data_IF_258290721443
#
_entry.id   IF_258290721443
#
_cell.length_a   1.000
_cell.length_b   1.000
_cell.length_c   1.000
_cell.angle_alpha   90.00
_cell.angle_beta   90.00
_cell.angle_gamma   90.00
#
_symmetry.space_group_name_H-M   'P 1'
#
loop_
_entity.id
_entity.type
_entity.pdbx_description
1 polymer ?
#
# COMPACT_ATOMS: atom_id res chain seq x y z
N UNK A 1 -6.82 12.91 -0.34
CA UNK A 1 -6.15 12.50 0.86
C UNK A 1 -6.91 13.70 1.77
N UNK A 2 -6.84 15.32 1.71
CA UNK A 2 -7.47 16.12 2.36
C UNK A 2 -8.31 15.86 3.35
N UNK A 3 -9.60 15.45 2.54
CA UNK A 3 -11.06 15.28 3.81
C UNK A 3 -10.74 14.12 4.52
N UNK A 4 -9.79 12.76 3.81
CA UNK A 4 -9.74 11.90 4.70
C UNK A 4 -9.01 11.95 6.17
N UNK A 5 -7.75 12.73 5.65
CA UNK A 5 -6.95 13.06 6.88
C UNK A 5 -8.06 14.41 7.57
N UNK A 6 -8.45 15.19 7.14
CA UNK A 6 -9.01 16.72 8.25
C UNK A 6 -10.47 15.19 9.23
N UNK A 7 -11.14 14.64 8.74
CA UNK A 7 -11.92 13.59 9.42
C UNK A 7 -11.09 12.98 10.25
N UNK A 8 -10.15 11.75 9.91
CA UNK A 8 -9.45 11.22 10.82
C UNK A 8 -8.62 12.11 12.36
N UNK A 9 -8.42 13.10 12.24
CA UNK A 9 -7.80 14.27 13.11
C UNK A 9 -9.05 14.70 13.83
N UNK A 10 -9.96 14.83 13.84
CA UNK A 10 -11.56 15.26 14.75
C UNK A 10 -11.12 14.44 15.96
N UNK A 11 -10.59 15.10 17.22
CA UNK A 11 -10.45 13.91 18.65
C UNK A 11 -10.82 13.07 18.94
N UNK A 12 -12.41 13.10 18.41
CA UNK A 12 -13.24 11.87 18.72
C UNK A 12 -12.82 10.96 17.81
N UNK A 13 -12.79 11.09 16.16
CA UNK A 13 -12.40 10.12 15.02
C UNK A 13 -11.06 9.79 15.35
N UNK A 14 -9.92 10.45 15.92
CA UNK A 14 -8.94 9.89 16.18
C UNK A 14 -8.85 8.77 16.82
N UNK A 15 -9.30 9.07 18.44
CA UNK A 15 -9.71 8.23 19.88
C UNK A 15 -10.03 6.88 19.66
N UNK A 16 -11.05 7.21 19.00
CA UNK A 16 -11.99 5.83 18.33
C UNK A 16 -11.08 5.06 17.49
N UNK A 17 -10.27 5.41 16.39
CA UNK A 17 -9.72 4.63 15.62
C UNK A 17 -8.35 4.20 16.30
N UNK A 18 -7.70 4.91 17.10
CA UNK A 18 -6.59 4.34 17.74
C UNK A 18 -7.29 3.21 18.60
N UNK A 19 -8.18 3.36 19.75
CA UNK A 19 -8.62 2.06 20.13
C UNK A 19 -9.41 1.10 19.49
N UNK A 20 -9.69 0.86 18.24
CA UNK A 20 -9.90 0.22 17.11
C UNK A 20 -8.67 -0.79 17.01
N UNK A 21 -7.58 0.23 17.07
CA UNK A 21 -5.97 -0.08 16.29
C UNK A 21 -5.75 -1.10 17.49
N UNK A 22 -5.36 -0.40 18.33
CA UNK A 22 -4.55 -0.43 19.77
C UNK A 22 -5.47 -1.73 20.70
N UNK A 23 -6.35 -1.53 20.46
CA UNK A 23 -7.30 -2.27 21.91
C UNK A 23 -8.24 -3.78 21.49
N UNK A 24 -9.01 -2.98 20.12
CA UNK A 24 -9.72 -3.91 19.59
C UNK A 24 -9.79 -4.64 18.45
N UNK A 25 -8.49 -5.11 18.36
CA UNK A 25 -7.32 -6.05 17.11
C UNK A 25 -7.70 -5.81 15.81
N UNK A 26 -8.44 -4.41 15.66
CA UNK A 26 -8.69 -3.87 14.16
C UNK A 26 -8.02 -4.19 13.32
N UNK A 27 -7.88 -3.65 12.08
CA UNK A 27 -7.52 -3.29 10.52
C UNK A 27 -7.73 -2.50 10.37
N UNK A 28 -6.64 -1.70 9.40
CA UNK A 28 -6.89 -0.57 8.75
C UNK A 28 -6.26 -0.78 6.89
N UNK A 29 -6.97 -0.83 5.99
CA UNK A 29 -6.33 -0.75 4.79
C UNK A 29 -6.55 0.39 3.70
N UNK A 30 -5.53 1.53 3.37
CA UNK A 30 -5.73 2.64 2.92
C UNK A 30 -4.78 1.83 1.17
N UNK A 31 -6.05 2.25 0.30
CA UNK A 31 -5.55 2.04 -1.13
C UNK A 31 -5.60 3.79 -1.79
N UNK A 32 -4.90 3.53 -2.73
CA UNK A 32 -3.99 4.61 -3.50
C UNK A 32 -4.77 6.43 -2.89
N UNK A 33 -6.11 6.71 -3.11
CA UNK A 33 -6.22 8.23 -2.29
C UNK A 33 -6.22 7.89 -0.32
N UNK A 34 -6.53 6.70 0.18
CA UNK A 34 -6.50 5.93 1.58
C UNK A 34 -4.86 6.36 1.97
N UNK A 35 -3.87 5.51 0.97
CA UNK A 35 -2.88 5.07 1.24
C UNK A 35 -2.05 6.59 1.53
N UNK A 36 -1.95 7.45 0.67
CA UNK A 36 -2.26 8.70 0.85
C UNK A 36 -2.25 10.16 2.27
N UNK A 37 -3.58 9.21 2.40
CA UNK A 37 -4.28 9.96 4.01
C UNK A 37 -3.40 8.77 5.04
N UNK A 38 -3.24 7.87 4.95
CA UNK A 38 -2.43 6.83 5.84
C UNK A 38 -1.04 7.78 6.21
N UNK A 39 -0.05 7.85 4.88
CA UNK A 39 1.15 8.33 5.39
C UNK A 39 0.88 10.26 5.89
N UNK A 40 -0.15 10.76 5.77
CA UNK A 40 -0.17 11.91 5.82
C UNK A 40 -0.91 12.41 7.49
N UNK A 41 -1.34 10.87 7.83
CA UNK A 41 -1.75 10.94 9.39
C UNK A 41 -0.51 10.30 9.83
N UNK A 42 0.41 10.03 9.90
CA UNK A 42 1.64 8.84 10.21
C UNK A 42 1.10 7.13 10.65
N UNK A 43 -0.10 7.42 10.42
CA UNK A 43 -0.59 5.41 10.57
C UNK A 43 0.38 4.61 10.14
N UNK A 44 0.92 5.53 8.93
CA UNK A 44 2.13 4.46 8.22
C UNK A 44 2.66 5.37 7.73
N UNK A 45 4.41 5.34 8.46
CA UNK A 45 4.72 3.79 9.16
C UNK A 45 4.86 3.86 10.40
N UNK A 46 4.40 4.45 11.05
CA UNK A 46 4.85 4.71 12.43
C UNK A 46 3.29 3.83 13.40
N UNK A 47 2.12 3.78 12.63
CA UNK A 47 0.60 3.06 13.69
C UNK A 47 0.15 4.05 14.40
N UNK A 48 0.58 5.51 14.33
CA UNK A 48 -0.27 6.69 15.25
C UNK A 48 -0.43 7.34 14.27
N UNK A 49 -1.62 7.99 14.80
CA UNK A 49 -1.90 9.57 14.21
C UNK A 49 -0.99 10.46 15.46
N UNK A 50 -0.32 11.27 14.61
CA UNK A 50 0.83 12.12 14.58
C UNK A 50 0.61 13.09 13.73
N UNK A 51 1.33 14.62 13.92
CA UNK A 51 1.92 15.68 13.19
C UNK A 51 2.68 14.56 12.73
N UNK A 52 3.09 15.41 11.18
CA UNK A 52 3.95 14.65 10.23
C UNK A 52 4.71 15.89 10.22
N UNK A 53 6.31 15.45 9.79
CA UNK A 53 7.52 16.35 9.72
C UNK A 53 7.93 16.63 8.66
N UNK A 54 8.92 17.42 7.68
CA UNK A 54 9.79 17.38 6.83
C UNK A 54 10.33 16.13 6.69
N UNK A 55 10.67 15.38 7.84
CA UNK A 55 11.35 14.48 7.60
C UNK A 55 10.28 12.80 7.51
N UNK A 56 9.41 12.39 7.42
CA UNK A 56 8.56 11.87 7.37
C UNK A 56 8.25 11.41 6.10
N UNK A 57 7.74 10.06 5.82
CA UNK A 57 7.77 9.56 4.39
C UNK A 57 6.67 10.62 3.62
N UNK A 58 6.43 10.70 2.20
CA UNK A 58 5.33 11.28 1.57
C UNK A 58 5.32 10.83 0.33
N UNK A 59 4.12 10.62 -0.07
CA UNK A 59 3.53 10.34 -1.60
C UNK A 59 3.38 11.51 -2.35
N UNK A 60 4.20 11.40 -3.43
CA UNK A 60 4.28 13.37 -4.49
C UNK A 60 4.01 12.98 -5.88
N UNK A 61 4.07 13.77 -6.61
CA UNK A 61 4.00 13.31 -8.26
C UNK A 61 4.96 12.20 -8.79
N UNK A 62 4.25 11.54 -9.40
CA UNK A 62 5.06 10.88 -10.66
C UNK A 62 6.08 11.21 -11.07
N UNK A 63 7.72 10.83 -11.06
CA UNK A 63 8.55 11.20 -11.72
C UNK A 63 8.17 11.87 -13.31
N UNK A 64 7.18 11.15 -14.19
CA UNK A 64 6.86 12.15 -15.05
C UNK A 64 5.85 12.80 -15.40
N UNK A 65 5.58 13.38 -13.93
CA UNK A 65 4.66 14.50 -13.81
C UNK A 65 3.10 14.66 -14.44
N UNK A 66 2.90 13.65 -14.91
CA UNK A 66 1.27 13.18 -14.98
C UNK A 66 0.78 11.84 -14.02
N UNK A 67 -0.15 11.90 -14.67
CA UNK A 67 -1.18 10.98 -14.27
C UNK A 67 -0.58 9.84 -15.29
N UNK A 68 -0.81 8.33 -14.27
CA UNK A 68 -0.49 7.06 -14.55
C UNK A 68 -1.26 5.89 -14.40
N UNK A 69 -2.14 5.86 -15.79
CA UNK A 69 -3.31 4.39 -15.42
C UNK A 69 -3.14 3.59 -16.48
N UNK A 70 -2.44 2.04 -15.74
CA UNK A 70 -1.87 1.11 -16.63
C UNK A 70 -1.81 -0.10 -15.48
N UNK A 71 -1.41 -1.05 -15.78
CA UNK A 71 -1.42 -2.38 -15.18
C UNK A 71 -0.29 -2.99 -14.70
N UNK A 72 0.58 -2.81 -13.75
CA UNK A 72 1.86 -2.77 -12.98
C UNK A 72 1.96 -4.35 -12.53
N UNK A 73 3.09 -4.79 -12.33
CA UNK A 73 3.82 -6.32 -11.39
C UNK A 73 3.86 -5.89 -9.78
N UNK A 74 3.12 -6.56 -8.72
CA UNK A 74 3.73 -5.98 -7.82
C UNK A 74 4.48 -7.45 -6.82
N UNK A 75 5.44 -7.37 -6.22
CA UNK A 75 5.43 -8.46 -5.45
C UNK A 75 5.57 -8.61 -4.07
N UNK A 76 4.88 -9.45 -3.23
CA UNK A 76 5.02 -9.64 -1.95
C UNK A 76 6.51 -9.61 -1.73
N UNK A 77 6.79 -8.11 -0.59
CA UNK A 77 8.34 -8.43 0.14
C UNK A 77 8.10 -8.73 1.31
N UNK A 78 7.03 -8.65 1.99
CA UNK A 78 6.64 -8.95 3.43
C UNK A 78 5.32 -9.40 3.33
N UNK A 79 5.04 -10.31 4.31
CA UNK A 79 3.70 -11.14 4.69
C UNK A 79 3.00 -11.00 6.17
N UNK A 80 3.92 -10.68 6.57
CA UNK A 80 3.62 -10.21 7.91
C UNK A 80 2.27 -9.14 8.54
N UNK A 81 1.49 -8.77 7.89
CA UNK A 81 0.42 -8.41 7.65
C UNK A 81 -0.34 -9.10 7.85
N UNK A 82 -1.98 -9.14 8.97
CA UNK A 82 -2.63 -9.88 8.95
C UNK A 82 -3.90 -9.81 7.29
N UNK A 83 -3.62 -8.73 6.70
CA UNK A 83 -4.12 -8.31 5.36
C UNK A 83 -3.47 -9.47 4.13
N UNK A 84 -2.52 -10.29 4.81
CA UNK A 84 -1.69 -10.76 3.98
C UNK A 84 -1.45 -12.37 4.17
N UNK A 85 -1.77 -12.68 5.35
CA UNK A 85 -2.05 -13.97 5.42
C UNK A 85 -2.20 -15.01 4.46
N UNK A 86 -2.88 -14.97 3.47
CA UNK A 86 -3.28 -15.64 2.74
C UNK A 86 -1.88 -15.95 1.48
N UNK A 87 -1.20 -14.83 1.44
CA UNK A 87 0.03 -14.98 0.91
C UNK A 87 1.25 -15.55 1.09
N UNK A 88 2.42 -15.48 0.14
CA UNK A 88 3.78 -16.00 0.38
C UNK A 88 4.70 -14.65 -0.08
N UNK A 89 5.72 -14.38 1.15
CA UNK A 89 6.74 -13.91 0.48
C UNK A 89 7.19 -14.28 -1.54
N UNK A 90 7.39 -13.17 -2.40
CA UNK A 90 7.83 -13.90 -3.16
C UNK A 90 6.75 -13.87 -4.34
N UNK A 91 5.62 -13.37 -3.90
CA UNK A 91 4.45 -14.24 -4.53
C UNK A 91 4.16 -12.38 -5.55
N UNK A 92 4.06 -12.92 -7.08
CA UNK A 92 3.34 -11.96 -8.25
C UNK A 92 2.20 -11.63 -8.47
N UNK A 93 1.84 -10.21 -8.47
CA UNK A 93 0.20 -9.83 -8.72
C UNK A 93 0.19 -8.73 -9.72
N UNK A 94 -0.69 -8.84 -10.48
CA UNK A 94 -0.74 -7.91 -11.24
C UNK A 94 -1.64 -6.78 -11.09
N UNK A 95 -1.80 -5.49 -10.97
CA UNK A 95 -2.41 -5.20 -10.19
C UNK A 95 -2.67 -3.68 -11.02
N UNK A 96 -4.30 -2.69 -11.49
CA UNK A 96 -4.25 -1.71 -11.68
C UNK A 96 -3.60 -0.83 -10.63
N UNK A 97 -3.14 0.26 -11.76
CA UNK A 97 -2.69 1.78 -10.98
C UNK A 97 -3.40 2.81 -11.45
N UNK A 98 -4.26 4.20 -10.83
CA UNK A 98 -4.54 5.32 -11.88
C UNK A 98 -4.52 6.65 -10.54
N UNK A 99 -3.22 6.84 -11.11
CA UNK A 99 -2.86 8.28 -10.31
C UNK A 99 -1.89 8.96 -10.83
N UNK A 100 -1.87 10.39 -10.24
CA UNK A 100 -0.95 11.44 -10.35
C UNK A 100 0.23 11.70 -9.36
N UNK A 101 -0.05 10.72 -8.31
CA UNK A 101 0.44 11.28 -6.85
C UNK A 101 0.63 9.93 -6.04
N UNK A 102 1.44 9.34 -6.55
CA UNK A 102 1.72 7.67 -6.36
C UNK A 102 3.00 7.34 -5.97
N UNK A 103 4.38 8.38 -6.24
CA UNK A 103 5.85 8.23 -5.77
C UNK A 103 5.85 8.27 -4.67
N UNK A 104 6.45 7.24 -3.68
CA UNK A 104 6.76 6.98 -2.30
C UNK A 104 7.88 7.58 -2.22
N UNK A 105 8.02 8.11 -0.96
CA UNK A 105 10.11 9.36 -0.90
C UNK A 105 10.11 9.60 0.54
N UNK A 106 11.16 9.31 0.95
CA UNK A 106 11.39 9.22 2.28
C UNK A 106 13.33 9.17 2.29
N UNK A 107 13.76 9.19 3.37
CA UNK A 107 15.28 9.23 3.75
C UNK A 107 15.79 7.92 3.41
N UNK A 108 16.94 7.65 2.95
CA UNK A 108 17.72 6.71 2.73
C UNK A 108 17.73 5.52 4.06
N UNK A 109 18.37 6.08 5.27
CA UNK A 109 18.64 5.53 6.42
C UNK A 109 16.53 5.05 6.60
N UNK A 110 15.35 5.71 6.37
CA UNK A 110 14.04 5.49 6.90
C UNK A 110 13.50 4.24 5.92
N UNK A 111 13.95 4.25 4.52
CA UNK A 111 13.57 3.41 3.51
C UNK A 111 14.46 1.59 3.94
N UNK A 112 15.80 1.71 4.15
CA UNK A 112 16.68 0.87 4.83
C UNK A 112 15.73 0.08 6.50
N UNK A 113 15.49 1.15 7.01
CA UNK A 113 14.59 0.63 8.27
C UNK A 113 13.46 -0.22 8.42
N UNK A 114 12.72 0.85 7.39
CA UNK A 114 11.41 -0.01 6.68
C UNK A 114 11.71 -1.19 6.35
N UNK A 115 12.85 -1.98 5.87
CA UNK A 115 13.21 -2.94 4.72
C UNK A 115 13.62 -4.26 6.28
N UNK A 116 14.30 -3.56 6.83
CA UNK A 116 14.74 -4.21 8.31
C UNK A 116 13.28 -4.83 9.04
N UNK A 117 12.60 -4.26 9.06
CA UNK A 117 11.59 -4.18 9.95
C UNK A 117 10.71 -4.63 9.08
N UNK A 118 10.59 -4.99 8.06
CA UNK A 118 10.07 -5.59 7.19
C UNK A 118 8.61 -5.22 7.00
N UNK A 119 8.58 -3.62 7.03
CA UNK A 119 7.54 -3.06 7.08
C UNK A 119 7.60 -2.45 5.69
N UNK A 120 8.02 -2.54 4.59
CA UNK A 120 7.89 -3.00 2.97
C UNK A 120 7.12 -4.18 2.70
N UNK A 121 5.72 -3.74 2.07
CA UNK A 121 4.91 -4.99 2.06
C UNK A 121 4.84 -5.33 0.24
N UNK A 122 4.39 -4.75 -0.30
CA UNK A 122 4.81 -4.42 -1.71
C UNK A 122 6.19 -4.00 -2.52
N UNK A 123 6.47 -4.13 -3.99
CA UNK A 123 7.33 -3.80 -4.44
C UNK A 123 7.17 -3.66 -5.79
N UNK A 124 7.36 -2.60 -6.75
CA UNK A 124 6.71 -2.97 -8.43
C UNK A 124 7.84 -3.58 -8.51
N UNK A 125 7.78 -4.41 -10.30
CA UNK A 125 8.62 -5.60 -10.18
C UNK A 125 8.48 -5.43 -11.90
N UNK A 126 9.80 -6.09 -12.42
CA UNK A 126 9.56 -6.75 -13.68
C UNK A 126 8.56 -7.90 -13.95
N UNK A 127 8.84 -8.40 -15.29
CA UNK A 127 8.60 -9.72 -15.30
C UNK A 127 9.24 -11.18 -15.11
N UNK A 128 10.29 -10.76 -14.54
CA UNK A 128 10.98 -11.91 -13.73
C UNK A 128 10.77 -11.27 -12.20
N UNK A 129 10.30 -10.22 -11.63
CA UNK A 129 9.96 -10.89 -10.08
C UNK A 129 10.86 -9.80 -9.34
N UNK A 130 11.76 -8.98 -10.28
CA UNK A 130 13.42 -8.48 -9.95
C UNK A 130 12.58 -6.71 -9.71
N UNK A 131 12.59 -6.24 -8.41
CA UNK A 131 12.69 -4.43 -8.37
C UNK A 131 13.29 -3.83 -9.12
N UNK A 132 12.80 -2.80 -10.09
CA UNK A 132 13.86 -1.84 -11.06
C UNK A 132 13.20 -0.14 -10.14
N UNK A 133 13.57 0.39 -11.21
CA UNK A 133 13.55 2.08 -11.16
C UNK A 133 13.41 2.67 -12.57
N UNK A 134 13.30 1.63 -13.23
CA UNK A 134 12.82 1.96 -15.06
C UNK A 134 11.16 2.63 -14.58
N UNK A 135 11.10 3.82 -15.53
CA UNK A 135 9.44 3.81 -15.37
C UNK A 135 8.51 2.91 -15.83
N UNK A 136 9.26 1.61 -16.53
CA UNK A 136 8.11 0.83 -17.01
C UNK A 136 7.99 -0.41 -16.29
N UNK A 137 8.80 -0.28 -15.06
CA UNK A 137 8.74 -1.35 -13.72
C UNK A 137 8.37 -0.49 -12.74
N UNK A 138 8.47 0.59 -12.32
CA UNK A 138 7.99 1.48 -11.19
C UNK A 138 8.04 3.31 -11.93
N UNK A 139 6.33 2.95 -12.62
CA UNK A 139 5.51 4.25 -12.69
C UNK A 139 5.31 5.37 -12.03
N UNK A 140 5.93 5.09 -10.72
CA UNK A 140 5.77 6.42 -10.45
C UNK A 140 6.98 7.10 -9.62
N UNK A 141 8.24 6.28 -10.10
CA UNK A 141 9.23 6.66 -9.44
C UNK A 141 9.98 6.33 -7.67
N UNK A 142 8.84 5.69 -7.16
CA UNK A 142 8.94 5.33 -5.90
C UNK A 142 10.67 4.91 -5.02
N UNK A 143 10.99 5.12 -3.91
CA UNK A 143 12.38 5.11 -3.85
C UNK A 143 12.30 3.29 -3.21
N UNK A 144 13.45 2.37 -3.75
CA UNK A 144 13.87 0.90 -3.96
C UNK A 144 12.27 0.03 -4.16
N UNK A 145 11.63 1.22 -5.32
CA UNK A 145 10.00 0.12 -5.73
C UNK A 145 9.40 -0.02 -5.15
N UNK A 146 9.43 1.18 -3.89
CA UNK A 146 8.44 0.99 -2.80
C UNK A 146 6.96 0.91 -3.86
N UNK A 147 5.46 0.03 -3.15
CA UNK A 147 4.67 -0.08 -3.58
C UNK A 147 3.29 -0.27 -2.75
N UNK A 148 3.44 -0.48 -1.36
CA UNK A 148 3.09 -0.29 -0.06
C UNK A 148 3.84 -0.63 1.06
N UNK A 149 3.36 0.05 1.76
CA UNK A 149 4.25 -0.47 3.50
C UNK A 149 2.98 -0.58 4.64
N UNK A 150 3.27 -0.95 5.72
CA UNK A 150 2.42 -1.25 6.75
C UNK A 150 3.30 -0.61 8.23
N UNK A 151 1.95 -0.38 9.25
CA UNK A 151 2.52 -0.40 10.34
C UNK A 151 3.60 -1.29 10.60
N UNK A 152 4.23 -1.04 12.10
CA UNK A 152 4.81 -1.76 12.81
C UNK A 152 4.54 -2.99 13.41
N UNK A 153 3.48 -2.98 13.54
CA UNK A 153 2.46 -4.27 13.98
C UNK A 153 1.32 -5.03 12.53
N UNK A 154 1.77 -4.20 11.69
CA UNK A 154 1.00 -4.83 10.24
C UNK A 154 -0.60 -4.74 10.62
N UNK A 155 -1.19 -4.10 10.74
CA UNK A 155 -2.30 -3.61 11.23
C UNK A 155 -3.03 -2.94 10.65
N UNK A 156 -2.08 -1.80 10.01
CA UNK A 156 -2.76 -0.83 9.00
C UNK A 156 -1.29 -1.11 8.28
N UNK A 157 -2.33 -0.99 6.65
CA UNK A 157 -1.46 -1.38 5.74
C UNK A 157 -2.06 -0.03 4.47
N UNK A 158 -0.96 0.24 3.83
CA UNK A 158 -1.33 1.59 2.63
C UNK A 158 -0.17 0.57 1.23
N UNK A 159 -1.20 0.80 -0.18
CA UNK A 159 -0.69 0.81 -1.19
C UNK A 159 -1.22 1.62 -2.31
N UNK A 160 -0.91 1.76 -3.19
CA UNK A 160 -0.86 2.31 -4.89
C UNK A 160 -2.16 1.14 -5.32
N UNK A 161 -1.90 0.12 -5.55
CA UNK A 161 -2.33 -0.55 -6.63
C UNK A 161 -3.56 -0.77 -5.97
N UNK A 162 -4.85 -1.06 -6.85
CA UNK A 162 -6.09 -1.26 -6.84
C UNK A 162 -6.28 -2.61 -6.69
N UNK A 163 -6.04 -3.50 -6.02
CA UNK A 163 -6.56 -5.05 -5.68
C UNK A 163 -7.59 -5.08 -5.31
N UNK A 164 -8.38 -4.23 -5.04
CA UNK A 164 -9.86 -4.15 -5.36
C UNK A 164 -10.42 -4.53 -6.51
N UNK A 165 -9.93 -3.78 -7.68
CA UNK A 165 -10.46 -4.43 -8.78
C UNK A 165 -10.00 -5.07 -9.66
N UNK A 166 -9.62 -6.24 -9.11
CA UNK A 166 -9.23 -7.02 -10.09
C UNK A 166 -10.78 -8.29 -9.48
N UNK A 167 -10.88 -8.97 -10.53
CA UNK A 167 -11.82 -9.88 -10.81
C UNK A 167 -12.11 -10.73 -12.03
N UNK A 168 -12.03 -11.69 -12.31
CA UNK A 168 -12.13 -12.98 -13.10
C UNK A 168 -12.80 -12.53 -14.91
N UNK A 169 -12.29 -11.97 -15.31
CA UNK A 169 -12.45 -11.66 -16.80
C UNK A 169 -12.77 -10.32 -16.94
N UNK A 170 -12.32 -9.31 -16.32
CA UNK A 170 -12.17 -7.62 -15.90
C UNK A 170 -11.49 -7.13 -17.25
N UNK A 171 -10.09 -7.92 -16.67
CA UNK A 171 -9.04 -7.18 -18.15
C UNK A 171 -8.55 -8.31 -19.43
N UNK A 172 -9.88 -9.36 -19.88
CA UNK A 172 -9.79 -10.36 -20.84
C UNK A 172 -8.96 -9.31 -22.17
N UNK A 173 -8.94 -8.36 -22.82
CA UNK A 173 -8.48 -7.85 -23.59
C UNK A 173 -6.80 -7.26 -23.65
N UNK A 174 -6.07 -7.61 -22.48
CA UNK A 174 -4.79 -6.96 -22.21
C UNK A 174 -3.79 -8.50 -21.87
N UNK A 175 -3.23 -8.69 -22.81
CA UNK A 175 -2.12 -9.83 -22.92
C UNK A 175 -1.20 -10.13 -21.78
N UNK A 176 -1.23 -11.02 -21.52
CA UNK A 176 -0.80 -11.57 -19.96
C UNK A 176 -1.69 -11.01 -18.68
N UNK A 177 -2.67 -10.94 -18.52
CA UNK A 177 -3.25 -10.86 -17.62
C UNK A 177 -4.07 -11.68 -16.52
N UNK A 178 -4.18 -13.04 -17.37
CA UNK A 178 -4.97 -13.92 -16.88
C UNK A 178 -4.91 -14.37 -15.30
N UNK A 179 -3.89 -14.18 -14.55
CA UNK A 179 -3.84 -14.74 -13.66
C UNK A 179 -3.91 -13.66 -12.41
N UNK A 180 -4.62 -12.91 -12.99
CA UNK A 180 -5.04 -11.76 -11.70
C UNK A 180 -5.81 -12.16 -10.34
N UNK A 181 -5.34 -12.85 -9.32
CA UNK A 181 -5.74 -12.79 -8.00
C UNK A 181 -6.07 -11.95 -7.02
N UNK A 182 -7.10 -11.74 -6.55
CA UNK A 182 -7.01 -10.77 -5.67
C UNK A 182 -6.89 -11.03 -4.29
N UNK A 183 -5.87 -10.17 -3.97
CA UNK A 183 -4.78 -10.80 -3.01
C UNK A 183 -5.51 -10.30 -1.62
N UNK A 184 -6.22 -8.90 -1.49
CA UNK A 184 -7.22 -8.67 -0.40
C UNK A 184 -8.54 -9.06 -0.38
N UNK A 185 -9.20 -9.50 -1.25
CA UNK A 185 -10.20 -10.10 -1.02
C UNK A 185 -10.53 -11.27 -0.47
N UNK A 186 -9.83 -11.84 -0.65
CA UNK A 186 -9.91 -13.39 0.60
C UNK A 186 -9.82 -13.51 1.85
N UNK A 187 -9.07 -12.22 2.22
CA UNK A 187 -9.41 -11.92 3.51
C UNK A 187 -10.65 -11.22 4.73
N UNK A 188 -11.17 -10.30 3.84
CA UNK A 188 -12.16 -9.54 4.09
C UNK A 188 -13.67 -10.38 4.14
N UNK A 189 -13.56 -11.49 3.08
CA UNK A 189 -14.43 -12.88 3.41
C UNK A 189 -14.07 -12.99 4.24
N UNK A 190 -13.18 -13.63 5.14
CA UNK A 190 -12.68 -14.55 6.11
C UNK A 190 -13.45 -14.12 7.32
N UNK A 191 -13.26 -12.53 7.55
CA UNK A 191 -13.60 -12.18 8.58
C UNK A 191 -15.33 -11.96 8.97
N UNK A 192 -15.58 -11.75 7.81
CA UNK A 192 -17.01 -11.62 7.48
C UNK A 192 -17.89 -12.92 7.85
N UNK A 193 -17.54 -14.23 7.71
CA UNK A 193 -17.89 -15.55 8.11
C UNK A 193 -17.70 -15.97 9.74
N UNK A 194 -17.06 -15.31 10.13
CA UNK A 194 -16.74 -15.77 11.46
C UNK A 194 -17.67 -14.63 12.71
N UNK A 195 -18.74 -14.19 12.66
CA UNK A 195 -19.55 -13.93 13.33
C UNK A 195 -20.99 -14.83 13.39
#
# INVERSE_FOLDING_TARGET
AKFITAFFRNPEVRDATMDLLKNRDGLMLGICNGFQALIKLGLVPYGDIRPITAYDPTLTFNTISRHQSRLVRTRIASNRSPWLAGTQVGDIYTVPISHGEGRFLCSEELVRKLADNGQIVTQYVDEHGVPGMDVDVNPNGSIWAVEGIMSPDGRVLGKMGHSERVADGLYKNVDGCYDMKPVSYTHLRAHETSQ
#
